data_IF_546513371832
#
_entry.id   IF_546513371832
#
_cell.length_a   1.000
_cell.length_b   1.000
_cell.length_c   1.000
_cell.angle_alpha   90.00
_cell.angle_beta   90.00
_cell.angle_gamma   90.00
#
_symmetry.space_group_name_H-M   'P 1'
#
loop_
_entity.id
_entity.type
_entity.pdbx_description
1 polymer ?
#
# COMPACT_ATOMS: atom_id res chain seq x y z
N UNK A 1 57.72 -16.20 -8.79
CA UNK A 1 57.14 -17.18 -9.08
C UNK A 1 56.08 -16.98 -9.55
N UNK A 2 56.14 -17.34 -11.03
CA UNK A 2 55.20 -16.92 -11.82
C UNK A 2 53.68 -17.76 -11.79
N UNK A 3 52.49 -16.99 -11.59
CA UNK A 3 51.35 -17.69 -11.62
C UNK A 3 50.97 -17.30 -12.43
N UNK A 4 50.37 -18.80 -13.41
CA UNK A 4 49.72 -18.48 -14.67
C UNK A 4 47.89 -18.08 -14.72
N UNK A 5 47.86 -17.83 -15.91
CA UNK A 5 46.17 -17.26 -15.92
C UNK A 5 45.63 -18.29 -16.59
N UNK A 6 44.40 -18.82 -16.04
CA UNK A 6 43.55 -19.07 -17.00
C UNK A 6 42.16 -18.68 -17.13
N UNK A 7 41.94 -18.46 -18.69
CA UNK A 7 40.76 -17.64 -19.16
C UNK A 7 39.94 -18.79 -19.32
N UNK A 8 38.90 -19.10 -19.12
CA UNK A 8 37.45 -20.25 -19.42
C UNK A 8 37.05 -19.35 -20.41
N UNK A 9 37.05 -19.21 -21.88
CA UNK A 9 35.79 -18.49 -22.31
C UNK A 9 35.17 -19.73 -22.70
N UNK A 10 33.55 -19.94 -22.64
CA UNK A 10 32.30 -20.90 -23.04
C UNK A 10 31.64 -20.23 -23.92
N UNK A 11 31.64 -19.69 -25.15
CA UNK A 11 30.49 -19.72 -25.98
C UNK A 11 29.92 -21.05 -26.55
N UNK A 12 28.21 -21.47 -26.28
CA UNK A 12 27.64 -21.92 -26.79
C UNK A 12 26.52 -21.05 -27.42
N UNK A 13 25.99 -21.39 -28.82
CA UNK A 13 25.13 -20.55 -29.57
C UNK A 13 23.46 -21.46 -29.10
N UNK A 14 22.42 -20.91 -28.87
CA UNK A 14 21.44 -21.33 -29.62
C UNK A 14 20.49 -20.28 -30.23
N UNK A 15 20.21 -20.72 -31.58
CA UNK A 15 19.43 -19.56 -31.81
C UNK A 15 17.72 -20.36 -31.57
N UNK A 16 16.94 -19.44 -31.45
CA UNK A 16 15.38 -19.63 -30.99
C UNK A 16 14.38 -18.81 -31.63
N UNK A 17 14.39 -18.99 -33.08
CA UNK A 17 13.36 -18.06 -33.38
C UNK A 17 12.30 -18.27 -33.44
N UNK A 18 10.99 -17.85 -33.20
CA UNK A 18 9.62 -18.46 -33.55
C UNK A 18 8.31 -17.40 -33.14
N UNK A 19 8.91 -16.33 -34.06
CA UNK A 19 7.84 -15.66 -34.14
C UNK A 19 5.97 -15.61 -33.97
N UNK A 20 5.48 -14.82 -33.78
CA UNK A 20 4.14 -15.01 -33.64
C UNK A 20 3.05 -13.38 -33.63
N UNK A 21 3.20 -12.77 -35.00
CA UNK A 21 3.20 -11.77 -34.52
C UNK A 21 1.21 -11.77 -34.89
N UNK A 22 0.79 -10.77 -34.18
CA UNK A 22 -1.06 -10.76 -34.66
C UNK A 22 -0.64 -9.27 -34.81
N UNK A 23 -1.62 -9.45 -36.26
CA UNK A 23 -1.68 -8.87 -37.57
C UNK A 23 -3.35 -8.47 -37.29
N UNK A 24 -4.12 -7.15 -37.15
CA UNK A 24 -4.96 -6.42 -37.75
C UNK A 24 -6.18 -7.19 -37.81
N UNK A 25 -7.24 -6.67 -36.97
CA UNK A 25 -8.68 -6.34 -37.71
C UNK A 25 -8.86 -4.98 -37.42
N UNK A 26 -8.59 -4.34 -38.24
CA UNK A 26 -9.23 -2.73 -38.37
C UNK A 26 -10.51 -3.24 -39.25
N UNK A 27 -12.04 -2.32 -39.05
CA UNK A 27 -13.18 -2.39 -39.73
C UNK A 27 -14.29 -1.77 -38.84
N UNK A 28 -14.64 -0.54 -39.38
CA UNK A 28 -15.96 -0.49 -38.47
C UNK A 28 -16.58 1.26 -37.92
N UNK A 29 -16.10 2.29 -39.20
CA UNK A 29 -16.41 3.33 -39.06
C UNK A 29 -18.25 3.67 -38.87
N UNK A 30 -18.33 4.53 -38.28
CA UNK A 30 -19.78 4.82 -38.22
C UNK A 30 -19.34 6.58 -37.51
N UNK A 31 -19.66 7.46 -38.35
CA UNK A 31 -19.30 8.64 -38.20
C UNK A 31 -21.09 9.05 -38.21
N UNK A 32 -21.64 9.96 -37.21
CA UNK A 32 -23.20 10.52 -37.32
C UNK A 32 -22.46 12.19 -36.96
N UNK A 33 -22.82 12.91 -37.88
CA UNK A 33 -22.75 14.30 -37.40
C UNK A 33 -24.56 14.91 -37.52
N UNK A 34 -24.28 15.79 -37.16
CA UNK A 34 -25.18 17.34 -36.72
C UNK A 34 -26.57 17.15 -35.99
N UNK A 35 -26.68 18.28 -35.16
CA UNK A 35 -28.04 18.20 -34.05
C UNK A 35 -27.95 19.36 -33.55
N UNK A 36 -27.69 20.81 -33.96
CA UNK A 36 -28.08 21.96 -33.20
C UNK A 36 -29.19 22.66 -33.69
N UNK A 37 -30.15 22.83 -32.40
CA UNK A 37 -31.39 24.03 -32.12
C UNK A 37 -31.39 24.46 -30.98
N UNK A 38 -31.65 25.82 -30.75
CA UNK A 38 -31.70 26.08 -29.20
C UNK A 38 -33.48 26.10 -28.91
N UNK A 39 -33.26 25.61 -27.50
CA UNK A 39 -34.69 25.97 -27.31
C UNK A 39 -35.14 26.88 -25.72
N UNK A 40 -35.71 28.32 -25.68
CA UNK A 40 -35.46 28.91 -24.32
C UNK A 40 -36.68 28.86 -23.11
N UNK A 41 -36.28 28.93 -22.28
CA UNK A 41 -37.83 28.88 -21.18
C UNK A 41 -37.49 28.25 -20.24
N UNK A 42 -37.61 28.51 -18.55
CA UNK A 42 -38.63 29.97 -18.22
C UNK A 42 -38.93 29.55 -17.17
N UNK A 43 -38.93 30.57 -15.62
CA UNK A 43 -39.48 30.07 -14.31
C UNK A 43 -39.59 29.16 -13.40
N UNK A 44 -39.25 29.10 -12.30
CA UNK A 44 -40.05 29.73 -11.21
C UNK A 44 -38.99 30.26 -9.97
N UNK A 45 -39.64 31.17 -9.53
CA UNK A 45 -39.07 31.60 -7.96
C UNK A 45 -40.12 30.97 -7.18
N UNK A 46 -39.46 30.83 -5.85
CA UNK A 46 -39.84 30.59 -4.57
C UNK A 46 -39.45 30.34 -3.39
N UNK A 47 -38.90 30.48 -2.15
CA UNK A 47 -39.22 32.01 -1.70
C UNK A 47 -38.63 31.88 -0.11
N UNK A 48 -38.26 32.79 0.25
CA UNK A 48 -37.23 32.48 1.21
C UNK A 48 -37.61 33.92 2.44
N UNK A 49 -38.68 33.61 3.12
CA UNK A 49 -39.03 35.08 4.14
C UNK A 49 -39.21 34.04 5.77
N UNK A 50 -38.97 34.08 6.80
CA UNK A 50 -39.62 33.16 8.05
C UNK A 50 -38.80 34.20 9.16
N UNK A 51 -39.46 34.96 9.81
CA UNK A 51 -38.89 35.89 11.01
C UNK A 51 -40.33 35.46 12.02
N UNK A 52 -40.20 35.06 13.34
CA UNK A 52 -38.90 35.55 14.65
C UNK A 52 -38.95 34.63 15.59
N UNK A 53 -38.55 35.04 16.62
CA UNK A 53 -38.22 35.53 18.13
C UNK A 53 -39.34 34.38 18.54
N UNK A 54 -39.55 34.16 19.91
CA UNK A 54 -39.01 34.16 21.15
C UNK A 54 -39.25 33.26 22.44
N UNK A 55 -38.08 32.95 22.85
CA UNK A 55 -37.49 33.04 24.77
C UNK A 55 -38.84 32.24 25.51
N UNK A 56 -38.18 31.26 26.11
CA UNK A 56 -38.27 30.55 27.20
C UNK A 56 -37.12 29.79 28.39
N UNK A 57 -35.89 30.32 28.87
CA UNK A 57 -35.86 29.83 30.00
C UNK A 57 -34.96 28.70 30.65
N UNK A 58 -33.85 28.56 30.24
CA UNK A 58 -32.83 27.19 31.64
C UNK A 58 -33.18 25.73 32.08
N UNK A 59 -32.16 25.48 32.62
CA UNK A 59 -31.13 26.19 33.30
C UNK A 59 -29.61 25.83 32.89
N UNK A 60 -28.94 26.06 33.13
CA UNK A 60 -27.27 25.70 33.29
C UNK A 60 -26.74 24.49 32.69
N UNK A 61 -25.92 24.41 32.12
CA UNK A 61 -25.39 23.21 31.74
C UNK A 61 -23.45 23.79 31.85
N UNK A 62 -22.75 23.55 32.73
CA UNK A 62 -21.62 24.09 32.45
C UNK A 62 -20.64 23.39 31.43
N UNK A 63 -19.53 24.85 31.41
CA UNK A 63 -18.92 24.29 29.99
C UNK A 63 -17.46 24.54 29.87
N UNK A 64 -17.47 23.33 30.69
CA UNK A 64 -16.08 22.87 31.43
C UNK A 64 -15.71 21.87 29.62
N UNK A 65 -14.55 22.29 29.39
CA UNK A 65 -13.44 22.04 28.33
C UNK A 65 -14.14 20.45 27.32
N UNK A 66 -14.40 20.30 25.87
CA UNK A 66 -14.14 19.19 25.27
C UNK A 66 -12.85 18.10 25.15
N UNK A 67 -12.50 17.55 26.43
CA UNK A 67 -11.50 16.67 26.65
C UNK A 67 -12.96 15.45 25.66
N UNK A 68 -12.27 14.51 24.64
CA UNK A 68 -13.36 13.84 23.96
C UNK A 68 -13.23 13.02 24.88
N UNK A 69 -14.21 12.62 24.71
CA UNK A 69 -15.19 11.04 25.83
C UNK A 69 -14.06 9.76 25.09
N UNK A 70 -12.90 9.62 25.64
CA UNK A 70 -12.32 8.76 25.29
C UNK A 70 -13.09 7.48 25.95
N UNK A 71 -13.60 6.65 25.10
CA UNK A 71 -14.15 4.98 25.86
C UNK A 71 -12.86 4.50 26.23
N UNK A 72 -12.70 4.83 27.55
CA UNK A 72 -11.30 3.52 28.25
C UNK A 72 -12.30 2.27 28.44
N UNK A 73 -12.34 1.67 27.15
CA UNK A 73 -12.13 -0.08 27.38
C UNK A 73 -11.12 -0.14 28.28
N UNK A 74 -11.61 -0.27 29.39
CA UNK A 74 -10.70 -0.62 30.40
C UNK A 74 -9.51 -1.81 30.54
N UNK A 75 -8.62 -1.77 30.34
CA UNK A 75 -7.71 -2.61 30.43
C UNK A 75 -8.24 -3.79 31.30
N UNK A 76 -8.42 -5.16 30.27
CA UNK A 76 -8.61 -6.29 30.90
C UNK A 76 -7.24 -7.12 31.86
N UNK A 77 -7.97 -7.06 33.36
CA UNK A 77 -6.93 -7.57 34.36
C UNK A 77 -6.01 -9.17 34.00
N UNK A 78 -6.78 -9.61 33.08
CA UNK A 78 -6.35 -10.96 32.05
C UNK A 78 -4.82 -10.19 31.39
N UNK A 79 -4.51 -9.38 30.73
CA UNK A 79 -3.59 -8.76 29.98
C UNK A 79 -4.00 -9.33 28.57
N UNK A 80 -4.46 -9.73 27.61
CA UNK A 80 -4.76 -9.97 26.80
C UNK A 80 -5.59 -9.25 25.84
N UNK A 81 -5.26 -7.91 25.58
CA UNK A 81 -5.61 -7.23 24.46
C UNK A 81 -4.78 -6.47 24.05
N UNK A 82 -4.04 -7.24 22.93
CA UNK A 82 -3.08 -6.91 21.60
C UNK A 82 -2.47 -5.79 22.15
N UNK A 83 -1.31 -5.77 23.12
CA UNK A 83 -0.79 -4.70 23.32
C UNK A 83 0.38 -3.87 22.04
N UNK A 84 0.65 -2.64 21.90
CA UNK A 84 1.93 -2.00 21.20
C UNK A 84 2.93 -3.27 21.07
N UNK A 85 3.44 -3.30 19.39
CA UNK A 85 4.62 -4.35 19.58
C UNK A 85 5.88 -3.56 20.61
N UNK A 86 6.31 -4.63 21.07
CA UNK A 86 7.50 -4.15 21.96
C UNK A 86 8.68 -4.05 21.47
N UNK A 87 8.57 -4.76 20.25
CA UNK A 87 10.15 -5.37 20.02
C UNK A 87 10.31 -5.32 18.36
N UNK A 88 11.53 -5.62 17.66
CA UNK A 88 11.57 -5.60 16.19
C UNK A 88 10.67 -6.66 15.00
N UNK A 89 10.21 -6.21 14.53
CA UNK A 89 9.72 -7.33 13.36
C UNK A 89 10.86 -9.10 13.32
N UNK A 90 12.20 -8.28 12.79
CA UNK A 90 13.37 -9.17 12.91
C UNK A 90 13.43 -10.54 14.18
N UNK A 91 13.02 -9.81 15.00
CA UNK A 91 13.63 -10.23 16.34
C UNK A 91 12.73 -11.51 16.62
N UNK A 92 11.36 -11.71 15.78
CA UNK A 92 10.40 -12.62 16.46
C UNK A 92 10.88 -13.78 16.50
N UNK A 93 10.55 -14.54 17.75
CA UNK A 93 10.62 -16.08 18.22
C UNK A 93 10.00 -16.64 16.93
N UNK A 94 11.08 -17.57 16.03
CA UNK A 94 10.60 -18.45 15.07
C UNK A 94 9.79 -18.07 13.24
N UNK A 95 10.34 -17.15 13.32
CA UNK A 95 10.26 -16.10 12.29
C UNK A 95 11.27 -16.39 11.31
N UNK A 96 10.37 -17.33 9.90
CA UNK A 96 11.16 -17.56 9.06
C UNK A 96 11.41 -16.98 8.21
N UNK A 97 10.61 -16.01 7.06
CA UNK A 97 10.10 -15.18 6.27
C UNK A 97 9.51 -14.35 6.16
N UNK A 98 9.18 -13.65 5.46
CA UNK A 98 8.47 -12.25 5.32
C UNK A 98 7.78 -11.94 3.97
N UNK A 99 6.36 -12.47 3.78
CA UNK A 99 5.90 -12.32 2.50
C UNK A 99 5.21 -11.01 2.19
N UNK A 100 4.96 -10.11 1.10
CA UNK A 100 4.42 -9.40 0.26
C UNK A 100 3.39 -9.76 -0.59
N UNK A 101 2.42 -9.60 -0.50
CA UNK A 101 1.29 -9.79 -1.32
C UNK A 101 1.18 -8.39 -2.63
N UNK A 102 1.26 -8.90 -3.60
CA UNK A 102 1.08 -7.80 -4.61
C UNK A 102 -0.53 -7.99 -5.35
N UNK A 103 -1.02 -7.23 -5.61
CA UNK A 103 -2.92 -7.70 -6.62
C UNK A 103 -2.78 -6.70 -7.43
N UNK A 104 -1.52 -6.52 -8.70
CA UNK A 104 -1.88 -6.12 -9.66
C UNK A 104 -2.65 -7.44 -11.13
N UNK A 105 -3.96 -7.16 -11.20
CA UNK A 105 -4.44 -8.29 -11.88
C UNK A 105 -4.50 -9.63 -11.72
N UNK A 106 -4.04 -10.86 -12.33
CA UNK A 106 -4.35 -12.53 -12.42
C UNK A 106 -6.21 -12.64 -11.60
N UNK A 107 -5.37 -14.25 -10.91
CA UNK A 107 -6.59 -14.12 -10.20
C UNK A 107 -6.63 -14.21 -8.57
N UNK A 108 -4.92 -14.77 -8.72
CA UNK A 108 -4.52 -14.65 -6.99
C UNK A 108 -3.46 -13.54 -7.21
N UNK A 109 -2.88 -12.97 -5.79
CA UNK A 109 -1.72 -12.24 -5.67
C UNK A 109 -0.46 -12.44 -5.93
N UNK A 110 0.18 -11.61 -6.79
CA UNK A 110 1.75 -12.45 -6.90
C UNK A 110 2.44 -12.27 -5.52
N UNK A 111 3.68 -13.36 -4.92
CA UNK A 111 3.50 -13.34 -3.73
C UNK A 111 5.18 -13.26 -3.47
N UNK A 112 5.48 -12.50 -2.92
CA UNK A 112 7.08 -12.08 -2.89
C UNK A 112 7.81 -12.04 -1.54
N UNK A 113 8.33 -12.94 -1.48
CA UNK A 113 8.99 -13.70 0.03
C UNK A 113 10.04 -13.88 -0.01
N UNK A 114 10.86 -12.40 1.29
CA UNK A 114 12.14 -12.67 1.93
C UNK A 114 12.67 -13.28 3.23
N UNK A 115 13.80 -13.39 3.27
CA UNK A 115 14.70 -13.90 4.46
C UNK A 115 14.56 -12.79 5.29
N UNK A 116 14.55 -12.98 6.64
CA UNK A 116 13.97 -11.72 7.66
C UNK A 116 15.48 -11.08 7.69
N UNK A 117 16.77 -11.24 7.39
CA UNK A 117 17.89 -10.76 7.29
C UNK A 117 18.28 -10.66 5.46
N UNK A 118 17.25 -10.65 4.87
CA UNK A 118 17.44 -10.20 3.32
C UNK A 118 17.92 -8.67 3.54
N UNK A 119 18.95 -8.56 2.15
CA UNK A 119 19.13 -7.36 1.93
C UNK A 119 18.07 -5.87 1.40
N UNK A 120 17.10 -6.56 0.80
CA UNK A 120 16.26 -5.77 0.38
C UNK A 120 15.03 -5.68 1.81
N UNK A 121 14.92 -6.14 2.86
CA UNK A 121 14.13 -5.88 4.25
C UNK A 121 15.07 -5.02 4.80
N UNK A 122 16.36 -5.29 5.04
CA UNK A 122 18.09 -4.63 5.58
C UNK A 122 18.31 -3.00 5.53
N UNK A 123 18.21 -2.78 3.78
CA UNK A 123 18.31 -1.73 3.33
C UNK A 123 17.37 -1.10 2.30
N UNK A 124 16.69 -0.20 3.13
CA UNK A 124 16.28 0.54 1.91
C UNK A 124 16.74 1.35 0.43
N UNK A 125 16.18 1.01 -0.15
CA UNK A 125 16.45 1.20 -1.96
C UNK A 125 16.68 3.08 -1.67
N UNK A 126 17.94 3.36 -2.56
CA UNK A 126 18.22 4.82 -2.88
C UNK A 126 16.92 5.47 -4.28
N UNK A 127 16.45 6.81 -3.73
CA UNK A 127 15.74 6.72 -5.56
C UNK A 127 16.62 7.35 -6.31
N UNK A 128 16.35 7.11 -7.54
CA UNK A 128 14.80 7.06 -8.31
C UNK A 128 14.72 5.35 -8.02
N UNK A 129 13.27 4.79 -7.64
CA UNK A 129 13.28 3.68 -7.64
C UNK A 129 12.75 3.14 -9.88
N UNK A 130 13.36 2.19 -9.95
CA UNK A 130 13.78 2.19 -11.66
C UNK A 130 14.36 0.30 -12.01
N UNK A 131 14.02 0.34 -13.05
CA UNK A 131 14.73 -0.99 -13.55
C UNK A 131 15.91 -1.32 -13.07
N UNK A 132 15.72 -2.43 -11.93
CA UNK A 132 17.03 -2.99 -11.39
C UNK A 132 17.60 -2.00 -9.99
N UNK A 133 16.46 -1.41 -9.62
CA UNK A 133 16.37 -0.59 -8.77
C UNK A 133 15.18 -0.94 -7.62
N UNK A 134 14.50 -1.75 -7.34
CA UNK A 134 13.68 -2.28 -6.51
C UNK A 134 13.42 -3.55 -5.99
N UNK A 135 12.73 -3.94 -5.28
CA UNK A 135 12.58 -5.57 -4.45
C UNK A 135 11.65 -6.48 -5.01
N UNK A 136 10.43 -5.67 -5.78
CA UNK A 136 8.96 -5.36 -6.20
C UNK A 136 9.06 -5.64 -7.39
N UNK A 137 8.52 -5.70 -8.41
CA UNK A 137 7.78 -5.73 -9.64
C UNK A 137 6.32 -5.79 -9.65
N UNK A 138 5.62 -4.75 -10.09
CA UNK A 138 4.49 -4.75 -9.62
C UNK A 138 3.68 -4.06 -11.42
N UNK A 139 2.63 -3.36 -11.45
CA UNK A 139 2.33 -3.09 -13.09
C UNK A 139 3.70 -2.59 -13.79
N UNK A 140 3.47 -2.31 -14.79
CA UNK A 140 4.48 -1.75 -15.93
C UNK A 140 4.53 -0.25 -15.51
N UNK A 141 6.25 -0.11 -15.33
CA UNK A 141 6.33 1.25 -14.45
C UNK A 141 6.01 1.32 -12.84
N UNK A 142 5.64 0.43 -12.55
CA UNK A 142 5.42 0.18 -11.18
C UNK A 142 6.78 -0.75 -10.26
N UNK A 143 7.39 -0.08 -9.21
CA UNK A 143 8.11 -0.88 -8.52
C UNK A 143 8.39 -0.11 -7.12
N UNK A 144 8.29 -1.16 -6.15
CA UNK A 144 8.71 -1.30 -5.02
C UNK A 144 10.11 -1.43 -4.21
N UNK A 145 10.22 -0.89 -2.43
CA UNK A 145 11.18 -1.04 -2.22
C UNK A 145 10.71 -1.79 -0.56
N UNK A 146 11.00 -2.88 -0.19
CA UNK A 146 10.57 -2.82 1.15
C UNK A 146 11.25 -2.84 2.59
N UNK A 147 11.14 -2.82 3.50
CA UNK A 147 12.01 -2.72 5.02
C UNK A 147 11.59 -2.36 5.84
N UNK A 148 12.37 -2.59 7.14
CA UNK A 148 11.91 -2.42 8.74
C UNK A 148 12.12 -1.04 8.82
N UNK A 149 10.71 -0.99 9.88
CA UNK A 149 10.54 0.75 9.92
C UNK A 149 10.23 1.32 11.29
N UNK A 150 9.92 2.70 11.39
CA UNK A 150 9.21 2.99 12.38
C UNK A 150 7.80 2.78 12.39
N UNK A 151 7.16 3.64 12.75
CA UNK A 151 5.52 4.06 12.90
C UNK A 151 5.30 5.03 11.39
N UNK A 152 6.35 5.73 11.81
CA UNK A 152 6.10 6.81 10.16
C UNK A 152 6.78 6.57 9.10
N UNK A 153 7.13 4.96 8.75
CA UNK A 153 7.71 4.81 7.66
C UNK A 153 8.90 4.92 7.06
N UNK A 154 9.57 5.32 8.25
CA UNK A 154 11.33 5.77 8.19
C UNK A 154 11.81 4.73 8.26
N UNK A 155 13.38 4.06 7.57
CA UNK A 155 13.54 2.89 7.91
C UNK A 155 14.65 2.92 9.39
N UNK A 156 14.61 1.92 9.68
CA UNK A 156 14.91 1.56 11.17
C UNK A 156 15.45 0.02 10.98
N UNK A 157 16.89 -0.31 11.18
CA UNK A 157 17.14 -1.72 10.56
C UNK A 157 16.11 -2.96 12.03
N UNK A 158 15.84 -2.08 13.49
CA UNK A 158 15.32 -2.68 14.38
C UNK A 158 14.06 -2.01 14.66
N UNK A 159 13.63 -1.67 13.54
CA UNK A 159 11.89 -1.63 13.23
C UNK A 159 10.87 -2.55 13.78
N UNK A 160 9.80 -1.98 14.29
CA UNK A 160 8.67 -2.81 14.81
C UNK A 160 7.95 -2.50 13.94
N UNK A 161 7.77 -1.97 12.79
CA UNK A 161 6.28 -1.93 11.53
C UNK A 161 7.30 -2.68 10.32
N UNK A 162 6.71 -2.84 9.17
CA UNK A 162 6.89 -3.09 7.77
C UNK A 162 6.20 -2.14 6.96
N UNK A 163 7.34 -1.76 6.30
CA UNK A 163 7.10 -0.88 5.16
C UNK A 163 6.87 -1.60 3.84
N UNK A 164 6.39 -0.94 3.07
CA UNK A 164 6.27 -1.05 1.59
C UNK A 164 5.85 0.53 0.88
N UNK A 165 6.86 0.82 0.20
CA UNK A 165 7.09 2.27 -0.22
C UNK A 165 7.49 1.93 -1.84
N UNK A 166 6.75 3.19 -2.71
CA UNK A 166 6.49 2.35 -4.62
C UNK A 166 6.18 3.75 -5.27
N UNK A 167 6.91 4.06 -6.34
CA UNK A 167 6.93 4.97 -7.41
C UNK A 167 5.61 4.04 -8.26
N UNK A 168 4.68 4.93 -8.97
CA UNK A 168 4.06 4.57 -10.33
C UNK A 168 3.49 5.83 -10.97
N UNK A 169 4.67 5.47 -12.14
CA UNK A 169 4.71 6.65 -13.28
C UNK A 169 3.02 6.72 -14.14
N UNK A 170 2.66 6.51 -13.95
CA UNK A 170 1.08 6.51 -14.71
C UNK A 170 -0.24 7.31 -14.05
N UNK A 171 -0.36 8.23 -14.76
CA UNK A 171 -1.57 9.19 -14.08
C UNK A 171 -3.06 8.56 -14.68
N UNK A 172 -3.88 9.09 -14.94
CA UNK A 172 -5.33 9.17 -15.03
C UNK A 172 -5.01 8.55 -16.75
N UNK A 173 -5.70 7.72 -17.47
CA UNK A 173 -6.96 6.31 -16.96
C UNK A 173 -6.27 5.52 -16.38
N UNK A 174 -4.93 5.47 -16.18
CA UNK A 174 -4.39 3.89 -15.63
C UNK A 174 -5.17 3.39 -14.01
N UNK A 175 -5.02 2.68 -14.14
CA UNK A 175 -5.45 2.32 -12.20
C UNK A 175 -4.93 2.98 -11.44
N UNK A 176 -4.61 2.93 -10.01
CA UNK A 176 -3.53 3.12 -9.13
C UNK A 176 -2.48 2.29 -8.64
N UNK A 177 -1.43 2.95 -8.26
CA UNK A 177 -0.45 2.01 -7.66
C UNK A 177 0.09 1.71 -6.30
N UNK A 178 0.83 1.13 -5.99
CA UNK A 178 0.81 -0.06 -4.36
C UNK A 178 -0.46 -0.61 -4.43
N UNK A 179 -0.72 -1.17 -5.06
CA UNK A 179 -1.48 -2.82 -4.67
C UNK A 179 -1.70 -3.54 -3.60
N UNK A 180 -0.61 -3.22 -2.67
CA UNK A 180 -0.61 -4.22 -1.50
C UNK A 180 -2.05 -4.83 -0.58
N UNK A 181 -1.61 -6.54 -0.91
CA UNK A 181 -2.84 -7.45 -0.39
C UNK A 181 -3.04 -7.40 1.08
N UNK A 182 -2.01 -7.83 1.03
CA UNK A 182 -1.10 -8.43 2.21
C UNK A 182 0.04 -8.25 2.86
N UNK A 183 0.59 -8.36 4.16
CA UNK A 183 1.88 -8.59 4.62
C UNK A 183 1.73 -10.11 5.19
N UNK A 184 2.21 -11.06 5.72
CA UNK A 184 2.84 -12.17 5.91
C UNK A 184 3.48 -12.73 6.98
N UNK A 185 4.20 -12.38 8.18
CA UNK A 185 5.24 -12.86 8.66
C UNK A 185 4.98 -14.44 8.97
N UNK A 186 5.79 -15.15 8.50
CA UNK A 186 5.92 -16.52 7.80
C UNK A 186 6.44 -17.54 9.02
N UNK A 187 5.78 -18.29 9.92
CA UNK A 187 6.44 -19.36 11.40
C UNK A 187 6.46 -20.12 10.36
N UNK A 188 7.40 -21.19 11.20
CA UNK A 188 7.76 -22.59 10.69
C UNK A 188 5.92 -23.48 10.59
N UNK A 189 5.30 -22.78 11.59
CA UNK A 189 3.74 -23.70 11.65
C UNK A 189 2.38 -22.89 10.98
N UNK A 190 2.88 -21.52 10.76
CA UNK A 190 1.42 -20.58 10.95
C UNK A 190 2.04 -19.17 9.91
N UNK A 191 1.32 -18.69 9.34
CA UNK A 191 1.40 -17.11 8.73
C UNK A 191 0.85 -15.83 9.58
N UNK A 192 0.83 -14.98 9.93
CA UNK A 192 0.34 -14.18 10.54
C UNK A 192 0.28 -12.62 9.65
N UNK A 193 -0.71 -11.91 9.54
CA UNK A 193 -0.78 -10.67 9.07
C UNK A 193 -0.96 -9.72 9.68
N UNK A 194 -0.98 -8.61 8.95
CA UNK A 194 -1.01 -7.11 9.36
C UNK A 194 -1.89 -6.80 9.97
N UNK A 195 -2.06 -6.04 11.36
CA UNK A 195 -3.35 -6.07 11.95
C UNK A 195 -3.74 -4.79 12.00
N UNK A 196 -2.87 -3.73 11.87
CA UNK A 196 -3.66 -2.42 11.92
C UNK A 196 -2.42 -1.63 10.89
N UNK A 197 -3.11 -0.74 10.18
CA UNK A 197 -2.21 0.28 9.23
C UNK A 197 -1.36 1.32 10.43
N UNK A 198 -0.28 1.34 10.14
CA UNK A 198 0.59 2.76 11.04
C UNK A 198 0.29 3.80 10.24
N UNK A 199 1.27 4.26 9.22
CA UNK A 199 0.93 5.32 8.44
C UNK A 199 0.99 4.68 7.22
N UNK A 200 0.43 6.27 6.14
CA UNK A 200 0.28 5.70 4.77
C UNK A 200 0.87 7.06 4.01
N UNK A 201 1.20 6.68 2.58
CA UNK A 201 1.07 7.92 1.93
C UNK A 201 -0.02 8.14 0.78
N UNK A 202 -0.71 8.54 0.03
CA UNK A 202 -1.48 8.33 -0.98
C UNK A 202 -1.02 9.81 -1.85
N UNK A 203 -0.17 9.83 -3.25
CA UNK A 203 -0.13 11.02 -4.23
C UNK A 203 -0.99 10.81 -5.44
N UNK A 204 -0.93 12.12 -6.04
CA UNK A 204 -1.66 11.71 -7.41
C UNK A 204 -3.32 11.90 -8.15
N UNK A 205 -3.13 11.32 -9.07
CA UNK A 205 -4.61 11.39 -9.06
C UNK A 205 -4.51 9.40 -9.08
N UNK A 206 -5.51 8.71 -9.52
CA UNK A 206 -5.64 6.80 -9.92
C UNK A 206 -5.61 6.72 -7.85
N UNK A 207 -5.49 7.77 -6.73
CA UNK A 207 -5.80 7.21 -5.26
C UNK A 207 -7.54 6.45 -4.83
N UNK A 208 -7.60 6.01 -4.07
CA UNK A 208 -8.84 5.92 -4.11
C UNK A 208 -8.80 6.69 -3.15
N UNK A 209 -10.01 7.64 -2.68
CA UNK A 209 -9.95 8.81 -1.65
C UNK A 209 -10.96 8.14 -0.38
N UNK A 210 -10.73 8.59 0.82
CA UNK A 210 -9.58 9.72 1.17
C UNK A 210 -8.59 9.19 2.10
N UNK A 211 -8.15 7.67 1.79
CA UNK A 211 -7.01 7.15 2.77
C UNK A 211 -6.30 5.96 1.55
N UNK A 212 -6.67 5.95 0.23
CA UNK A 212 -6.08 4.61 -0.78
C UNK A 212 -6.41 3.38 -0.17
N UNK A 213 -7.50 3.30 0.29
CA UNK A 213 -8.26 1.67 0.72
C UNK A 213 -7.30 1.35 1.82
N UNK A 214 -6.54 1.57 2.83
CA UNK A 214 -5.23 1.01 3.52
C UNK A 214 -5.82 0.37 4.46
N UNK A 215 -7.14 -0.10 5.07
CA UNK A 215 -7.46 -0.92 5.40
C UNK A 215 -7.84 -2.46 4.85
N UNK A 216 -7.36 -2.16 3.51
CA UNK A 216 -7.40 -3.41 2.44
C UNK A 216 -6.00 -4.34 3.00
N UNK A 217 -5.54 -3.65 3.39
CA UNK A 217 -4.00 -4.17 3.48
C UNK A 217 -3.45 -5.24 5.00
N UNK A 218 -4.73 -5.43 5.30
CA UNK A 218 -4.79 -6.05 7.12
C UNK A 218 -6.48 -6.69 7.50
N UNK A 219 -6.88 -6.70 5.99
CA UNK A 219 -8.72 -7.36 6.41
C UNK A 219 -8.42 -8.43 6.03
N UNK A 220 -7.41 -9.66 5.79
CA UNK A 220 -7.04 -11.09 5.42
C UNK A 220 -7.95 -11.76 4.45
N UNK A 221 -8.19 -10.94 3.27
CA UNK A 221 -8.55 -10.85 1.91
C UNK A 221 -7.43 -10.65 0.97
N UNK A 222 -6.70 -11.69 0.67
CA UNK A 222 -5.67 -11.77 -0.88
C UNK A 222 -6.57 -11.37 -2.18
N UNK A 223 -7.62 -11.46 -2.05
CA UNK A 223 -8.65 -10.20 -3.04
C UNK A 223 -8.91 -8.72 -3.37
N UNK A 224 -8.34 -7.96 -1.60
CA UNK A 224 -8.46 -6.96 -1.89
C UNK A 224 -7.39 -6.47 -1.82
N UNK A 225 -6.95 -4.76 -2.28
CA UNK A 225 -5.78 -4.09 -1.78
C UNK A 225 -5.84 -3.03 -2.37
N UNK A 226 -4.65 -2.33 -1.65
CA UNK A 226 -4.59 -0.79 -1.29
C UNK A 226 -4.55 -0.46 -2.74
N UNK A 227 -4.62 1.06 -2.92
CA UNK A 227 -4.72 1.99 -4.12
C UNK A 227 -4.64 3.06 -4.38
N UNK A 228 -3.04 3.04 -3.60
CA UNK A 228 -2.46 4.58 -3.32
C UNK A 228 -1.96 6.23 -3.89
N UNK A 229 -2.50 5.48 -5.70
CA UNK A 229 -2.02 6.68 -6.41
C UNK A 229 -1.28 6.76 -7.45
N UNK A 230 -0.43 7.66 -7.57
CA UNK A 230 0.21 7.90 -8.65
C UNK A 230 1.79 8.83 -8.29
N UNK A 231 2.76 9.01 -8.74
CA UNK A 231 4.21 9.44 -8.41
C UNK A 231 4.47 10.53 -9.22
N UNK A 232 3.26 10.74 -10.64
CA UNK A 232 3.50 11.94 -11.67
C UNK A 232 3.87 13.08 -11.03
N UNK A 233 4.88 13.99 -11.14
CA UNK A 233 5.18 15.32 -10.28
C UNK A 233 5.23 15.02 -9.01
N UNK A 234 5.27 14.27 -8.66
CA UNK A 234 5.97 14.31 -6.78
C UNK A 234 7.60 13.87 -7.06
N UNK A 235 8.11 13.98 -5.83
CA UNK A 235 9.32 13.24 -5.08
C UNK A 235 9.63 12.85 -4.13
N UNK A 236 8.23 12.16 -3.51
CA UNK A 236 7.52 11.29 -2.83
C UNK A 236 7.31 10.02 -3.08
N UNK A 237 7.66 9.13 -2.10
CA UNK A 237 6.84 7.57 -2.75
C UNK A 237 5.37 7.65 -2.16
N UNK A 238 4.44 6.72 -3.22
CA UNK A 238 3.71 6.25 -2.47
C UNK A 238 3.89 5.29 -0.97
N UNK A 239 3.26 4.79 -0.36
CA UNK A 239 3.63 4.01 0.74
C UNK A 239 2.59 3.39 1.81
N UNK A 240 2.81 2.15 2.55
CA UNK A 240 1.93 1.61 3.40
C UNK A 240 2.84 1.23 4.67
N UNK A 241 2.61 1.23 5.63
CA UNK A 241 3.15 0.86 6.91
C UNK A 241 2.70 0.39 8.15
N UNK A 242 2.61 -1.15 8.09
CA UNK A 242 1.83 -2.41 8.94
C UNK A 242 2.75 -2.72 10.11
N UNK A 243 1.58 -2.52 11.33
CA UNK A 243 2.39 -3.21 12.28
C UNK A 243 1.24 -4.60 12.87
N UNK A 244 2.37 -5.24 13.87
CA UNK A 244 1.82 -7.14 13.68
C UNK A 244 1.63 -7.45 15.28
N UNK A 245 0.53 -7.56 15.73
CA UNK A 245 -0.13 -8.34 16.90
C UNK A 245 0.36 -9.64 17.23
N UNK A 246 1.93 -9.79 16.87
CA UNK A 246 2.06 -11.06 16.50
C UNK A 246 1.87 -11.82 17.61
N UNK A 247 1.41 -13.42 17.75
CA UNK A 247 1.46 -14.46 18.98
C UNK A 247 2.82 -14.75 19.00
N UNK A 248 3.95 -14.89 18.90
CA UNK A 248 5.12 -15.82 19.09
C UNK A 248 5.47 -15.22 20.51
N UNK A 249 5.50 -14.22 20.84
CA UNK A 249 5.60 -13.36 22.61
C UNK A 249 7.54 -12.83 22.25
N UNK A 250 7.93 -12.74 23.13
CA UNK A 250 9.28 -12.55 23.47
C UNK A 250 10.87 -13.49 22.80
N UNK A 251 11.74 -12.88 22.41
CA UNK A 251 12.69 -13.41 22.09
C UNK A 251 13.40 -14.23 23.80
N UNK A 252 13.88 -15.43 23.19
CA UNK A 252 14.61 -16.44 24.06
C UNK A 252 15.68 -15.18 24.56
N UNK A 253 15.73 -15.22 25.79
CA UNK A 253 17.08 -13.56 26.57
C UNK A 253 18.06 -15.20 26.91
#
# INVERSE_FOLDING_TARGET
MRRLWLVLASTLVACGDSGSGRTSADDGVASVTAGTTPGTGSTTQSNTQGTDSASATGPDLDTGTTSAIKFDLGVDPTGTTGGDMTQPVRMLPGLVSITFYERTGGTEPDAFTFAVDGSELTVRLADPLADGNFDIDGATGEFYDVYYSDQDGVFDIDGRYLTISGVFGQPLPAGGGLNLAEIGLNFQDATEYGNYVASFVILGDNAVQPDGNADNAIDGDLQTHTTMGNTVGSQERLRVTLGFLSSSGPPPG
#
